data_IF_346529349704
#
_entry.id   IF_346529349704
#
_cell.length_a   1.000
_cell.length_b   1.000
_cell.length_c   1.000
_cell.angle_alpha   90.00
_cell.angle_beta   90.00
_cell.angle_gamma   90.00
#
_symmetry.space_group_name_H-M   'P 1'
#
loop_
_entity.id
_entity.type
_entity.pdbx_description
1 polymer ?
#
# COMPACT_ATOMS: atom_id res chain seq x y z
N UNK A 1 8.07 -11.82 -17.31
CA UNK A 1 6.85 -11.42 -17.17
C UNK A 1 5.54 -11.82 -16.55
N UNK A 2 5.86 -12.36 -15.22
CA UNK A 2 5.07 -13.00 -14.15
C UNK A 2 3.40 -12.86 -14.64
N UNK A 3 2.68 -14.05 -15.19
CA UNK A 3 1.17 -13.68 -15.56
C UNK A 3 0.73 -13.62 -14.12
N UNK A 4 -0.17 -12.65 -14.12
CA UNK A 4 -1.35 -12.15 -12.66
C UNK A 4 -1.48 -13.07 -11.79
N UNK A 5 -2.34 -14.30 -12.52
CA UNK A 5 -2.59 -15.76 -11.11
C UNK A 5 -1.05 -16.09 -10.62
N UNK A 6 -0.01 -16.42 -11.46
CA UNK A 6 1.64 -16.83 -10.35
C UNK A 6 1.52 -15.84 -9.59
N UNK A 7 1.54 -14.24 -10.07
CA UNK A 7 1.71 -13.25 -9.11
C UNK A 7 1.14 -12.88 -7.98
N UNK A 8 -0.51 -13.08 -8.02
CA UNK A 8 -1.09 -13.45 -6.69
C UNK A 8 -1.25 -14.68 -5.62
N UNK A 9 -0.72 -15.45 -6.03
CA UNK A 9 -0.69 -16.70 -5.13
C UNK A 9 1.04 -16.76 -4.65
N UNK A 10 1.84 -16.32 -5.28
CA UNK A 10 3.48 -16.06 -4.89
C UNK A 10 3.62 -14.95 -4.02
N UNK A 11 2.92 -13.70 -4.18
CA UNK A 11 3.09 -12.60 -3.45
C UNK A 11 2.69 -13.07 -1.34
N UNK A 12 3.58 -12.14 -1.43
CA UNK A 12 3.31 -12.47 0.46
C UNK A 12 3.53 -11.20 1.44
N UNK A 13 3.16 -11.07 2.44
CA UNK A 13 3.48 -9.93 3.19
C UNK A 13 4.90 -10.48 3.66
N UNK A 14 5.35 -9.39 2.81
CA UNK A 14 6.88 -9.17 4.05
C UNK A 14 7.07 -8.45 5.08
N UNK A 15 8.07 -9.01 5.99
CA UNK A 15 7.65 -8.28 7.52
C UNK A 15 9.36 -8.15 7.88
N UNK A 16 10.64 -8.63 7.19
CA UNK A 16 11.76 -8.78 7.27
C UNK A 16 12.71 -8.10 5.61
N UNK A 17 13.60 -7.17 6.05
CA UNK A 17 13.82 -6.64 4.76
C UNK A 17 15.36 -6.62 4.88
N UNK A 18 15.91 -6.93 3.25
CA UNK A 18 17.48 -6.44 3.65
C UNK A 18 18.06 -4.83 3.99
N UNK A 19 19.03 -4.65 4.53
CA UNK A 19 18.87 -2.85 4.29
C UNK A 19 19.39 -2.34 2.98
N UNK A 20 20.03 -3.28 2.04
CA UNK A 20 20.10 -3.12 0.85
C UNK A 20 18.79 -2.05 0.34
N UNK A 21 19.49 -0.83 -0.06
CA UNK A 21 18.55 0.11 -0.88
C UNK A 21 17.52 0.06 -1.89
N UNK A 22 16.76 0.84 -1.84
CA UNK A 22 16.21 0.31 -3.16
C UNK A 22 16.48 1.51 -4.09
N UNK A 23 16.65 0.66 -5.52
CA UNK A 23 17.27 1.25 -6.74
C UNK A 23 16.08 2.98 -7.23
N UNK A 24 16.52 3.74 -7.59
CA UNK A 24 15.32 5.00 -7.94
C UNK A 24 14.70 4.42 -9.14
N UNK A 25 15.32 3.75 -10.37
CA UNK A 25 14.51 3.15 -11.18
C UNK A 25 13.48 2.14 -10.79
N UNK A 26 13.64 1.37 -9.66
CA UNK A 26 12.07 0.68 -9.20
C UNK A 26 11.31 1.26 -8.39
N UNK A 27 11.52 2.78 -7.97
CA UNK A 27 10.93 3.59 -6.93
C UNK A 27 10.30 3.99 -8.22
N UNK A 28 10.78 4.56 -9.76
CA UNK A 28 9.87 5.58 -10.74
C UNK A 28 8.85 4.24 -11.03
N UNK A 29 9.05 3.00 -10.85
CA UNK A 29 7.85 2.19 -11.73
C UNK A 29 6.96 1.99 -10.65
N UNK A 30 6.85 2.16 -9.63
CA UNK A 30 6.51 1.74 -8.40
C UNK A 30 5.50 3.02 -8.27
N UNK A 31 6.16 4.15 -8.51
CA UNK A 31 4.79 5.51 -9.06
C UNK A 31 4.24 5.75 -10.22
N UNK A 32 5.01 5.15 -11.01
CA UNK A 32 3.86 4.53 -12.53
C UNK A 32 2.95 3.99 -12.20
N UNK A 33 3.02 2.39 -11.74
CA UNK A 33 1.93 1.81 -11.07
C UNK A 33 0.89 2.51 -10.18
N UNK A 34 1.27 3.22 -9.34
CA UNK A 34 0.03 4.09 -8.77
C UNK A 34 -0.34 5.09 -9.50
N UNK A 35 0.07 5.80 -10.41
CA UNK A 35 -0.41 6.70 -11.06
C UNK A 35 -1.44 5.93 -12.02
N UNK A 36 -1.25 4.90 -12.48
CA UNK A 36 -1.75 4.04 -13.77
C UNK A 36 -3.17 3.61 -13.11
N UNK A 37 -3.61 3.31 -11.94
CA UNK A 37 -4.01 3.20 -11.12
C UNK A 37 -5.71 3.66 -11.18
N UNK A 38 -6.79 3.16 -11.55
CA UNK A 38 -7.68 3.83 -12.15
C UNK A 38 -8.55 4.55 -10.48
N UNK A 39 -9.16 5.00 -10.77
CA UNK A 39 -10.03 6.20 -9.80
C UNK A 39 -11.69 6.44 -10.33
N UNK A 40 -12.62 6.39 -8.99
CA UNK A 40 -13.63 6.97 -9.50
C UNK A 40 -13.94 8.27 -10.27
N UNK A 41 -14.48 8.30 -11.44
CA UNK A 41 -14.33 9.18 -12.61
C UNK A 41 -13.25 9.65 -12.94
N UNK A 42 -12.39 8.91 -12.79
CA UNK A 42 -10.73 9.45 -13.15
C UNK A 42 -10.31 10.55 -12.49
N UNK A 43 -10.88 10.89 -11.37
CA UNK A 43 -10.62 12.23 -9.99
C UNK A 43 -9.19 12.02 -9.98
N UNK A 44 -8.51 10.97 -9.65
CA UNK A 44 -7.34 11.01 -9.05
C UNK A 44 -6.74 11.57 -7.91
N UNK A 45 -7.18 11.46 -6.35
CA UNK A 45 -7.46 11.68 -5.30
C UNK A 45 -6.48 11.55 -4.55
N UNK A 46 -5.38 10.37 -5.11
CA UNK A 46 -4.38 9.74 -4.30
C UNK A 46 -3.09 10.51 -4.25
N UNK A 47 -2.70 11.05 -3.08
CA UNK A 47 -1.31 11.06 -2.72
C UNK A 47 -0.44 10.37 -2.15
N UNK A 48 0.94 10.51 -2.55
CA UNK A 48 2.00 9.28 -2.71
C UNK A 48 2.61 10.21 -1.43
N UNK A 49 3.45 10.05 -0.07
CA UNK A 49 4.17 10.70 0.39
C UNK A 49 5.29 9.55 0.71
N UNK A 50 6.52 9.65 -0.22
CA UNK A 50 8.03 8.57 -0.54
C UNK A 50 8.59 8.89 0.93
N UNK A 51 8.98 8.25 1.71
CA UNK A 51 10.25 7.98 2.54
C UNK A 51 11.09 7.09 2.26
N UNK A 52 12.58 7.48 1.93
CA UNK A 52 13.34 7.43 1.36
C UNK A 52 14.66 7.83 1.94
N UNK A 53 14.86 8.32 2.64
CA UNK A 53 15.79 9.25 3.83
C UNK A 53 15.62 8.32 5.19
N UNK A 54 16.92 8.52 5.99
CA UNK A 54 17.21 7.80 7.50
C UNK A 54 16.01 8.64 8.63
N UNK A 55 16.41 10.19 8.26
CA UNK A 55 15.17 11.12 8.79
C UNK A 55 13.76 10.65 8.80
N UNK A 56 13.32 10.53 7.60
CA UNK A 56 11.93 10.19 7.78
C UNK A 56 11.19 8.57 8.20
N UNK A 57 12.28 8.12 7.85
CA UNK A 57 12.40 6.44 7.90
C UNK A 57 12.09 6.36 10.03
N UNK A 58 13.08 7.18 9.91
CA UNK A 58 13.09 7.18 11.76
C UNK A 58 11.47 7.81 12.22
N UNK A 59 11.19 8.79 12.08
CA UNK A 59 9.72 9.41 11.66
C UNK A 59 8.61 8.42 12.14
N UNK A 60 8.67 7.39 11.25
CA UNK A 60 7.53 6.60 10.89
C UNK A 60 7.74 5.68 12.02
N UNK A 61 8.76 5.60 12.70
CA UNK A 61 8.68 4.06 14.10
C UNK A 61 8.18 4.91 14.90
N UNK A 62 7.47 6.09 15.05
CA UNK A 62 6.59 6.63 16.19
C UNK A 62 4.97 6.19 15.97
N UNK A 63 5.14 6.43 14.53
CA UNK A 63 3.70 6.18 13.94
C UNK A 63 3.25 4.80 13.69
N UNK A 64 3.76 3.79 13.89
CA UNK A 64 3.37 2.60 13.42
C UNK A 64 4.73 1.78 13.96
N UNK A 65 4.52 -0.06 14.70
CA UNK A 65 5.22 -1.00 14.89
C UNK A 65 5.45 -1.63 13.19
N UNK A 66 4.64 -1.38 12.16
CA UNK A 66 4.75 -2.10 11.02
C UNK A 66 6.09 -1.41 9.88
N UNK A 67 7.01 -0.75 10.32
CA UNK A 67 8.15 -0.56 9.31
C UNK A 67 8.78 -0.91 9.29
N UNK A 68 8.94 -2.11 9.91
CA UNK A 68 9.87 -3.17 9.92
C UNK A 68 11.02 -3.15 9.25
N UNK A 69 11.87 -1.68 9.46
CA UNK A 69 13.48 -1.24 9.44
C UNK A 69 13.24 -1.16 7.55
N UNK A 70 12.01 -1.47 7.09
CA UNK A 70 12.33 -1.41 5.58
C UNK A 70 13.26 0.12 5.23
N UNK A 71 13.66 -0.05 4.15
CA UNK A 71 14.78 0.81 3.36
C UNK A 71 14.00 2.22 2.82
N UNK A 72 12.96 2.08 2.60
CA UNK A 72 11.83 2.64 2.06
C UNK A 72 10.30 2.29 2.21
N UNK A 73 9.61 3.66 2.95
CA UNK A 73 8.24 3.41 2.80
C UNK A 73 7.84 4.02 1.67
N UNK A 74 6.29 3.77 1.65
CA UNK A 74 5.16 5.01 0.93
C UNK A 74 4.13 4.61 1.70
N UNK A 75 3.97 6.09 2.05
CA UNK A 75 2.25 5.98 2.38
C UNK A 75 1.25 6.19 1.85
N UNK A 76 0.03 5.86 1.38
CA UNK A 76 -0.70 6.32 0.49
C UNK A 76 -1.98 6.88 0.74
N UNK A 77 -2.06 7.74 0.60
CA UNK A 77 -3.22 9.26 1.25
C UNK A 77 -4.43 9.03 -0.40
N UNK A 78 -5.50 9.78 0.07
CA UNK A 78 -5.66 10.74 -0.75
C UNK A 78 -6.26 11.98 -0.46
N UNK A 79 -6.97 12.97 -1.52
CA UNK A 79 -7.43 14.56 -0.69
C UNK A 79 -8.85 14.54 -0.91
N UNK A 80 -9.41 14.88 0.64
CA UNK A 80 -10.60 14.24 0.33
C UNK A 80 -11.35 15.66 -0.11
N UNK A 81 -10.60 16.64 -0.98
CA UNK A 81 -11.31 17.79 -1.56
C UNK A 81 -11.55 17.32 -2.93
N UNK A 82 -10.90 16.20 -3.61
CA UNK A 82 -10.70 15.93 -5.02
C UNK A 82 -11.39 14.50 -5.19
N UNK A 83 -11.74 13.85 -3.86
CA UNK A 83 -12.38 12.55 -4.10
C UNK A 83 -13.47 12.17 -4.36
N UNK A 84 -14.38 11.68 -5.31
CA UNK A 84 -15.58 11.52 -5.72
C UNK A 84 -16.43 11.26 -4.34
N UNK A 85 -17.61 11.83 -4.64
CA UNK A 85 -18.43 11.71 -3.15
C UNK A 85 -19.93 10.70 -3.85
N UNK A 86 -20.21 9.57 -2.97
CA UNK A 86 -21.24 9.21 -3.75
C UNK A 86 -22.57 10.02 -3.74
N UNK A 87 -23.50 10.01 -4.46
CA UNK A 87 -24.69 11.24 -4.33
C UNK A 87 -25.86 10.56 -3.61
N UNK A 88 -25.80 9.43 -3.65
CA UNK A 88 -26.75 8.50 -2.36
C UNK A 88 -26.98 8.78 -1.02
N UNK A 89 -25.76 8.56 -0.45
CA UNK A 89 -25.61 8.83 0.99
C UNK A 89 -24.22 9.53 1.44
N UNK A 90 -23.51 10.17 0.40
CA UNK A 90 -22.54 11.24 0.44
C UNK A 90 -21.17 10.58 0.81
N UNK A 91 -21.03 9.25 1.15
CA UNK A 91 -20.15 8.64 1.21
C UNK A 91 -18.63 8.89 0.42
N UNK A 92 -17.59 9.32 0.70
CA UNK A 92 -16.35 9.31 0.64
C UNK A 92 -15.75 8.39 -0.02
N UNK A 93 -15.61 8.34 -1.46
CA UNK A 93 -15.08 7.02 -2.14
C UNK A 93 -13.10 6.91 -1.89
N UNK A 94 -12.64 8.52 -1.75
CA UNK A 94 -11.11 8.21 -1.70
C UNK A 94 -10.55 6.99 -1.23
N UNK A 95 -11.22 6.64 0.37
CA UNK A 95 -9.94 5.43 0.40
C UNK A 95 -10.37 4.25 -0.28
N UNK A 96 -11.26 4.22 -1.12
CA UNK A 96 -11.82 2.57 -1.97
C UNK A 96 -10.69 3.58 -3.07
N UNK A 97 -10.96 4.45 -3.52
CA UNK A 97 -9.59 4.65 -4.39
C UNK A 97 -8.15 4.63 -4.61
N UNK A 98 -7.85 5.06 -2.99
CA UNK A 98 -6.13 4.76 -2.27
C UNK A 98 -6.14 3.43 -1.94
N UNK A 99 -7.33 2.51 -1.77
CA UNK A 99 -6.89 1.18 -1.68
C UNK A 99 -6.59 0.17 -3.34
N UNK A 100 -7.12 1.10 -4.53
CA UNK A 100 -6.70 0.27 -5.38
C UNK A 100 -5.45 0.60 -5.76
N UNK A 101 -5.01 1.95 -6.13
CA UNK A 101 -3.68 2.25 -5.83
C UNK A 101 -3.08 1.79 -5.00
N UNK A 102 -2.74 1.23 -3.36
CA UNK A 102 -1.92 0.09 -3.07
C UNK A 102 -1.88 -1.10 -3.74
N UNK A 103 -3.34 -1.93 -3.95
CA UNK A 103 -3.29 -2.70 -4.35
C UNK A 103 -2.09 -2.97 -5.56
N UNK A 104 -2.53 -1.76 -7.00
CA UNK A 104 -1.63 -1.68 -8.17
C UNK A 104 0.31 -1.54 -7.18
N UNK A 105 0.33 -0.84 -6.47
CA UNK A 105 2.02 -0.84 -5.69
C UNK A 105 2.06 -2.69 -5.11
N UNK A 106 1.42 -2.76 -4.60
CA UNK A 106 1.12 -4.17 -3.54
C UNK A 106 2.10 -5.16 -4.99
N UNK A 107 1.36 -5.36 -5.71
CA UNK A 107 1.52 -6.32 -7.13
C UNK A 107 2.96 -5.33 -7.97
N UNK A 108 2.90 -4.56 -8.04
CA UNK A 108 4.10 -4.25 -8.66
C UNK A 108 5.62 -4.32 -8.00
N UNK A 109 5.28 -4.17 -6.64
CA UNK A 109 6.62 -4.35 -5.59
C UNK A 109 7.24 -6.13 -6.04
N UNK A 110 6.22 -6.53 -5.64
CA UNK A 110 6.46 -8.04 -5.82
C UNK A 110 6.96 -8.83 -7.59
N UNK A 111 6.10 -8.04 -8.04
CA UNK A 111 6.35 -8.21 -9.65
C UNK A 111 7.87 -8.11 -9.83
N UNK A 112 8.73 -6.66 -9.64
CA UNK A 112 9.95 -6.05 -9.96
C UNK A 112 11.19 -6.67 -8.53
N UNK A 113 10.56 -7.73 -8.39
CA UNK A 113 11.50 -8.49 -7.35
C UNK A 113 11.31 -8.00 -5.55
N UNK A 114 10.72 -7.32 -5.32
CA UNK A 114 10.75 -6.57 -4.10
C UNK A 114 9.69 -7.42 -3.22
N UNK A 115 10.00 -6.76 -1.46
CA UNK A 115 8.80 -6.93 -0.76
C UNK A 115 7.58 -6.08 -0.32
N UNK A 116 6.98 -5.72 0.20
CA UNK A 116 6.00 -5.19 0.72
C UNK A 116 4.81 -6.23 1.67
N UNK A 117 4.78 -4.98 3.01
CA UNK A 117 2.96 -5.64 3.31
C UNK A 117 2.31 -4.32 3.48
N UNK A 118 1.31 -4.72 3.54
CA UNK A 118 0.15 -3.84 3.55
C UNK A 118 -0.57 -3.46 5.41
N UNK A 119 0.12 -2.08 5.36
CA UNK A 119 -0.34 -1.65 7.01
C UNK A 119 -1.21 -0.72 7.04
N UNK A 120 -2.35 -1.04 8.08
CA UNK A 120 -3.41 -0.59 8.34
C UNK A 120 -3.25 0.06 9.44
N UNK A 121 -2.29 -0.59 10.45
CA UNK A 121 -1.88 -0.38 11.95
C UNK A 121 -1.19 0.69 12.33
N UNK A 122 -1.61 2.12 11.86
CA UNK A 122 -0.63 3.21 12.63
C UNK A 122 -1.67 4.22 13.21
N UNK A 123 -1.15 4.98 13.47
CA UNK A 123 -2.01 6.41 14.49
C UNK A 123 -1.64 7.37 13.14
N UNK A 124 -2.92 7.73 12.56
CA UNK A 124 -3.08 8.84 11.50
C UNK A 124 -2.81 10.02 12.08
N UNK A 125 -2.99 10.32 13.17
CA UNK A 125 -2.54 11.27 14.00
C UNK A 125 -1.51 11.62 14.04
N UNK A 126 -0.30 10.57 14.24
CA UNK A 126 0.79 10.79 14.65
C UNK A 126 1.51 11.01 13.21
N UNK A 127 1.08 10.02 12.19
CA UNK A 127 1.68 10.48 10.66
C UNK A 127 1.26 11.75 10.48
N UNK A 128 0.03 12.35 10.50
CA UNK A 128 -0.19 13.88 10.35
C UNK A 128 0.55 15.20 10.52
N UNK A 129 1.24 14.61 12.23
CA UNK A 129 2.37 15.41 12.72
C UNK A 129 3.40 15.26 12.06
N UNK A 130 4.08 13.90 12.39
CA UNK A 130 5.13 13.85 11.86
C UNK A 130 5.42 13.99 10.05
N UNK A 131 4.99 14.46 9.44
CA UNK A 131 4.89 14.86 7.73
C UNK A 131 4.14 16.10 7.82
N UNK A 132 3.77 16.48 8.86
CA UNK A 132 3.37 17.97 8.24
C UNK A 132 1.72 17.90 7.61
N UNK A 133 1.40 16.57 7.07
CA UNK A 133 -0.02 16.67 6.21
C UNK A 133 -1.36 17.29 6.47
N UNK A 134 -1.31 18.31 5.53
CA UNK A 134 -2.51 18.79 5.57
C UNK A 134 -4.31 18.46 5.90
N UNK A 135 -5.16 19.18 6.27
CA UNK A 135 -6.06 18.86 6.88
C UNK A 135 -7.03 17.64 6.06
N UNK A 136 -7.01 17.80 4.57
CA UNK A 136 -7.78 17.42 3.22
C UNK A 136 -7.36 16.31 2.95
N UNK A 137 -5.08 16.15 3.18
CA UNK A 137 -4.65 14.47 3.05
C UNK A 137 -4.86 13.81 4.08
N UNK A 138 -5.72 12.95 3.52
CA UNK A 138 -5.72 11.76 4.83
C UNK A 138 -4.93 10.13 4.63
N UNK A 139 -4.42 9.56 5.41
CA UNK A 139 -3.32 8.64 5.09
C UNK A 139 -4.28 7.54 5.58
N UNK A 140 -4.68 6.35 4.80
CA UNK A 140 -4.67 4.90 4.32
C UNK A 140 -4.11 4.20 4.79
N UNK A 141 -2.57 3.51 4.23
CA UNK A 141 -2.08 2.85 4.14
C UNK A 141 -0.65 3.30 4.11
N UNK A 142 0.03 2.14 4.64
CA UNK A 142 1.78 2.16 4.70
C UNK A 142 2.26 1.22 4.36
N UNK A 143 3.50 1.40 2.82
CA UNK A 143 3.79 0.05 2.49
C UNK A 143 5.62 0.41 2.68
N UNK A 144 5.53 -0.84 3.72
CA UNK A 144 7.13 -0.66 4.02
C UNK A 144 7.59 -1.87 2.44
N UNK A 145 8.90 -0.85 2.51
CA UNK A 145 9.38 -1.38 0.61
C UNK A 145 11.00 -2.06 0.82
N UNK A 146 11.29 -3.41 0.28
CA UNK A 146 12.73 -3.29 0.17
C UNK A 146 12.36 -5.38 -0.51
N UNK A 147 14.09 -5.18 -0.28
CA UNK A 147 14.47 -6.81 -1.06
C UNK A 147 14.12 -7.83 0.55
N UNK A 148 13.57 -8.61 0.06
CA UNK A 148 13.22 -9.56 1.19
C UNK A 148 14.15 -10.13 2.18
N UNK A 149 14.74 -10.02 3.13
CA UNK A 149 15.53 -10.67 3.97
C UNK A 149 15.34 -12.15 3.60
N UNK A 150 16.60 -13.28 3.61
CA UNK A 150 16.54 -14.70 3.30
C UNK A 150 15.84 -15.25 4.25
N UNK A 151 15.55 -15.03 5.38
CA UNK A 151 14.99 -15.58 6.35
C UNK A 151 13.41 -15.02 6.74
N UNK A 152 13.00 -14.45 5.48
CA UNK A 152 11.64 -13.81 5.57
C UNK A 152 10.80 -15.06 4.70
N UNK A 153 10.03 -16.01 5.49
CA UNK A 153 9.27 -16.93 4.83
C UNK A 153 7.60 -16.26 4.71
N UNK A 154 7.18 -16.73 4.19
CA UNK A 154 5.43 -16.27 4.07
C UNK A 154 5.09 -16.82 5.40
N UNK A 155 3.76 -16.28 6.18
CA UNK A 155 3.42 -16.43 7.24
C UNK A 155 2.17 -17.86 7.13
N UNK A 156 2.27 -18.87 8.25
CA UNK A 156 1.32 -19.74 7.90
C UNK A 156 0.25 -19.58 7.31
N UNK A 157 -0.90 -18.47 7.35
CA UNK A 157 -1.55 -18.95 6.89
C UNK A 157 -1.68 -17.92 5.27
N UNK A 158 -0.44 -17.91 4.69
CA UNK A 158 -0.45 -16.96 3.93
C UNK A 158 -1.25 -18.29 2.08
N UNK A 159 -1.36 -19.30 2.34
CA UNK A 159 -1.98 -19.97 1.52
C UNK A 159 -3.26 -20.53 1.88
N UNK A 160 -3.94 -20.42 3.24
CA UNK A 160 -5.28 -20.38 3.72
C UNK A 160 -6.09 -19.64 2.99
N UNK A 161 -7.34 -19.94 2.28
CA UNK A 161 -8.34 -19.25 1.71
C UNK A 161 -9.81 -20.00 2.17
N UNK A 162 -10.74 -19.46 2.03
CA UNK A 162 -11.89 -19.99 1.78
C UNK A 162 -12.44 -20.57 0.44
N UNK A 163 -13.10 -21.97 0.45
CA UNK A 163 -13.61 -22.23 -0.38
C UNK A 163 -14.32 -20.92 -1.70
N UNK A 164 -14.40 -21.05 -3.16
CA UNK A 164 -15.29 -20.22 -3.66
C UNK A 164 -16.43 -19.43 -3.25
N UNK A 165 -17.12 -21.17 -2.71
CA UNK A 165 -18.40 -21.13 -2.54
C UNK A 165 -18.91 -20.57 -0.81
N UNK A 166 -17.99 -20.22 -0.64
CA UNK A 166 -18.25 -19.78 0.71
C UNK A 166 -17.92 -18.16 0.72
N UNK A 167 -17.16 -17.48 -0.54
CA UNK A 167 -17.89 -16.03 -0.59
C UNK A 167 -18.28 -15.63 -1.70
N UNK A 168 -18.93 -16.58 -2.39
CA UNK A 168 -19.97 -16.29 -3.25
C UNK A 168 -21.57 -16.63 -3.13
N UNK A 169 -22.12 -15.43 -3.72
CA UNK A 169 -23.97 -15.60 -3.47
C UNK A 169 -24.18 -14.84 -4.73
N UNK A 170 -25.31 -15.81 -5.06
CA UNK A 170 -25.48 -15.72 -6.50
C UNK A 170 -26.67 -15.42 -6.36
N UNK A 171 -27.40 -14.18 -7.39
CA UNK A 171 -28.75 -13.30 -7.30
C UNK A 171 -29.21 -12.54 -5.82
N UNK A 172 -29.07 -12.82 -4.82
CA UNK A 172 -29.66 -12.25 -3.53
C UNK A 172 -29.00 -13.09 -2.46
N UNK A 173 -28.59 -12.65 -1.45
CA UNK A 173 -28.49 -12.98 -0.14
C UNK A 173 -29.61 -13.93 0.75
#
# INVERSE_FOLDING_TARGET
MKNFKALAIERYSVRKFDTKPVEQEKLDILLEAARLAPTAHNYQPQRLLVLNTADSLNKLKDCTNGHFNAPLAIIVCYDNTVSWKREYDDADMGVVDASIVGSHLMFTVADIGLGTTWIAHFDPRKVRTAYALPDNIIPVAIFPIGYPHPDCVPAPGHTKRFDVSDLTIYNSF
#
